data_IF_894180343654
#
_entry.id   IF_894180343654
#
_cell.length_a   1.000
_cell.length_b   1.000
_cell.length_c   1.000
_cell.angle_alpha   90.00
_cell.angle_beta   90.00
_cell.angle_gamma   90.00
#
_symmetry.space_group_name_H-M   'P 1'
#
loop_
_entity.id
_entity.type
_entity.pdbx_description
1 polymer ?
#
# COMPACT_ATOMS: atom_id res chain seq x y z
N UNK A 1 -25.55 7.47 -8.03
CA UNK A 1 -24.25 7.41 -8.28
C UNK A 1 -23.95 8.06 -6.96
N UNK A 2 -23.19 6.88 -5.94
CA UNK A 2 -22.60 7.05 -4.43
C UNK A 2 -21.09 8.04 -4.60
N UNK A 3 -21.29 9.28 -4.09
CA UNK A 3 -19.75 9.85 -4.29
C UNK A 3 -19.15 9.56 -3.00
N UNK A 4 -18.60 8.52 -3.69
CA UNK A 4 -17.57 7.10 -2.83
C UNK A 4 -16.58 8.21 -2.06
N UNK A 5 -16.19 8.89 -3.72
CA UNK A 5 -14.67 10.03 -2.90
C UNK A 5 -15.22 10.55 -2.12
N UNK A 6 -16.49 11.61 -2.00
CA UNK A 6 -16.62 12.74 -1.24
C UNK A 6 -16.90 12.34 0.15
N UNK A 7 -15.64 12.57 0.53
CA UNK A 7 -14.86 12.33 1.95
C UNK A 7 -14.33 13.48 2.58
N UNK A 8 -14.83 14.10 3.49
CA UNK A 8 -14.19 15.69 4.06
C UNK A 8 -12.64 15.17 4.04
N UNK A 9 -12.21 16.62 3.05
CA UNK A 9 -10.27 16.56 3.06
C UNK A 9 -9.54 17.05 5.00
N UNK A 10 -10.34 16.32 5.81
CA UNK A 10 -9.90 17.21 7.06
C UNK A 10 -8.84 15.98 7.70
N UNK A 11 -8.97 14.84 7.26
CA UNK A 11 -7.87 13.82 7.48
C UNK A 11 -7.29 13.25 6.64
N UNK A 12 -6.39 13.87 7.16
CA UNK A 12 -4.80 13.92 6.79
C UNK A 12 -4.41 11.71 6.17
N UNK A 13 -5.25 10.93 7.37
CA UNK A 13 -4.53 10.02 7.30
C UNK A 13 -5.12 9.55 6.34
N UNK A 14 -6.57 9.72 5.96
CA UNK A 14 -7.45 9.56 5.08
C UNK A 14 -6.71 9.75 3.42
N UNK A 15 -5.82 11.09 3.26
CA UNK A 15 -5.44 11.56 2.22
C UNK A 15 -4.47 10.65 1.96
N UNK A 16 -3.53 10.26 2.44
CA UNK A 16 -2.31 9.72 2.68
C UNK A 16 -3.03 7.90 2.08
N UNK A 17 -3.78 7.55 2.09
CA UNK A 17 -4.37 6.30 1.91
C UNK A 17 -4.92 6.53 0.56
N UNK A 18 -5.54 7.65 0.39
CA UNK A 18 -5.82 7.78 -1.13
C UNK A 18 -5.09 8.24 -1.90
N UNK A 19 -3.87 8.91 -2.12
CA UNK A 19 -2.82 9.09 -2.18
C UNK A 19 -1.69 7.46 -2.86
N UNK A 20 -1.88 6.80 -1.77
CA UNK A 20 -1.39 5.26 -1.65
C UNK A 20 -2.16 4.55 -3.13
N UNK A 21 -3.05 4.63 -2.35
CA UNK A 21 -4.27 3.90 -3.63
C UNK A 21 -3.92 3.70 -4.94
N UNK A 22 -3.88 5.43 -5.27
CA UNK A 22 -3.81 6.13 -6.68
C UNK A 22 -2.60 5.88 -7.33
N UNK A 23 -1.78 5.68 -6.26
CA UNK A 23 -0.22 5.30 -6.51
C UNK A 23 -0.19 4.17 -7.24
N UNK A 24 -0.98 2.95 -6.18
CA UNK A 24 -0.92 1.79 -6.77
C UNK A 24 -1.50 1.29 -8.23
N UNK A 25 -2.76 2.25 -8.67
CA UNK A 25 -3.69 2.21 -9.32
C UNK A 25 -2.48 2.32 -10.71
N UNK A 26 -1.99 3.91 -10.51
CA UNK A 26 -1.29 4.12 -12.05
C UNK A 26 0.02 3.16 -12.33
N UNK A 27 0.58 2.80 -11.11
CA UNK A 27 1.94 1.93 -11.17
C UNK A 27 1.23 0.35 -12.17
N UNK A 28 0.38 -0.23 -11.85
CA UNK A 28 -0.45 -1.22 -12.12
C UNK A 28 -0.73 -1.13 -13.59
N UNK A 29 -1.57 0.28 -13.54
CA UNK A 29 -1.88 0.59 -15.21
C UNK A 29 -0.52 0.71 -16.48
N UNK A 30 0.23 1.21 -15.31
CA UNK A 30 1.35 1.43 -16.18
C UNK A 30 2.21 -0.01 -16.71
N UNK A 31 2.52 -0.72 -15.90
CA UNK A 31 3.19 -1.59 -15.93
C UNK A 31 2.54 -2.63 -17.22
N UNK A 32 3.32 -3.03 -18.31
CA UNK A 32 3.41 -3.97 -19.21
C UNK A 32 2.40 -5.67 -18.54
N UNK A 33 3.37 -5.89 -17.36
CA UNK A 33 3.47 -7.02 -16.91
C UNK A 33 2.75 -7.13 -15.12
N UNK A 34 2.50 -8.13 -14.58
CA UNK A 34 2.00 -8.08 -13.35
C UNK A 34 3.24 -7.59 -12.89
N UNK A 35 3.30 -6.81 -11.29
CA UNK A 35 3.54 -5.98 -11.15
C UNK A 35 4.16 -6.95 -9.60
N UNK A 36 5.73 -7.23 -9.68
CA UNK A 36 6.59 -8.03 -8.62
C UNK A 36 5.88 -7.59 -7.06
N UNK A 37 6.06 -8.58 -6.18
CA UNK A 37 5.86 -8.87 -5.28
C UNK A 37 6.43 -7.01 -4.18
N UNK A 38 7.92 -7.42 -4.55
CA UNK A 38 9.01 -6.76 -4.16
C UNK A 38 8.88 -5.21 -4.33
N UNK A 39 8.49 -4.90 -5.71
CA UNK A 39 7.80 -3.40 -6.23
C UNK A 39 6.87 -3.19 -5.39
N UNK A 40 5.51 -4.06 -5.10
CA UNK A 40 4.41 -3.54 -4.53
C UNK A 40 4.53 -3.43 -3.31
N UNK A 41 5.60 -4.04 -2.13
CA UNK A 41 5.79 -3.90 -1.04
C UNK A 41 6.96 -2.91 -1.10
N UNK A 42 7.39 -2.12 -1.88
CA UNK A 42 8.22 -0.79 -2.06
C UNK A 42 7.38 0.19 -2.21
N UNK A 43 6.22 0.04 -3.13
CA UNK A 43 5.44 1.31 -3.28
C UNK A 43 4.03 1.28 -1.75
N UNK A 44 4.08 0.43 -1.39
CA UNK A 44 3.78 0.64 0.16
C UNK A 44 4.19 0.79 1.76
N UNK A 45 5.95 0.76 0.76
CA UNK A 45 6.48 1.71 1.91
C UNK A 45 7.22 0.17 2.96
N UNK A 46 6.64 -1.41 2.70
CA UNK A 46 6.87 -2.58 3.57
C UNK A 46 8.12 -2.90 2.89
N UNK A 47 9.17 -2.58 2.42
CA UNK A 47 10.84 -3.20 1.85
C UNK A 47 11.38 -3.04 3.06
N UNK A 48 10.89 -2.30 4.45
CA UNK A 48 11.94 -2.16 5.50
C UNK A 48 11.50 -3.08 6.65
N UNK A 49 10.58 -4.37 6.78
CA UNK A 49 10.08 -4.60 7.95
C UNK A 49 11.45 -6.36 7.29
N UNK A 50 12.44 -6.40 8.79
CA UNK A 50 12.80 -7.21 8.56
C UNK A 50 12.24 -8.05 9.47
N UNK A 51 12.52 -9.38 8.78
CA UNK A 51 12.48 -10.44 9.15
C UNK A 51 11.64 -11.24 10.11
N UNK A 52 10.95 -11.60 10.42
CA UNK A 52 9.93 -11.86 11.92
C UNK A 52 11.34 -12.35 12.91
N UNK A 53 11.25 -11.57 14.00
CA UNK A 53 12.25 -12.18 15.49
C UNK A 53 11.47 -13.09 15.70
N UNK A 54 11.93 -14.56 15.77
CA UNK A 54 12.86 -15.20 16.45
C UNK A 54 11.45 -15.94 16.90
N UNK A 55 10.97 -17.26 16.07
CA UNK A 55 10.65 -18.76 17.17
C UNK A 55 10.73 -18.19 18.83
N UNK A 56 9.83 -18.24 19.16
CA UNK A 56 9.32 -18.71 20.99
C UNK A 56 9.04 -20.10 20.25
N UNK A 57 9.77 -21.03 20.19
CA UNK A 57 10.07 -22.03 20.83
C UNK A 57 10.39 -22.19 22.35
N UNK A 58 8.93 -21.96 22.78
CA UNK A 58 8.97 -22.67 24.24
C UNK A 58 8.71 -23.72 24.79
N UNK A 59 10.03 -24.73 24.71
CA UNK A 59 9.85 -25.79 25.42
C UNK A 59 8.90 -26.31 26.62
#
# INVERSE_FOLDING_TARGET
MDDQLNVPLEDAELLAEVELTTNLIIAASESEESMSQDEVDRLLGLAHRIPAQQGHSRS
#
